data_IF_321710746503
#
_entry.id   IF_321710746503
#
_cell.length_a   1.000
_cell.length_b   1.000
_cell.length_c   1.000
_cell.angle_alpha   90.00
_cell.angle_beta   90.00
_cell.angle_gamma   90.00
#
_symmetry.space_group_name_H-M   'P 1'
#
loop_
_entity.id
_entity.type
_entity.pdbx_description
1 polymer ?
#
# COMPACT_ATOMS: atom_id res chain seq x y z
N UNK A 1 -3.00 -8.93 -17.20
CA UNK A 1 -1.69 -9.14 -15.60
C UNK A 1 -1.15 -7.43 -15.80
N UNK A 2 -1.55 -6.63 -15.14
CA UNK A 2 -0.66 -5.46 -15.17
C UNK A 2 0.48 -5.26 -13.51
N UNK A 3 1.36 -5.42 -13.07
CA UNK A 3 2.35 -4.77 -12.44
C UNK A 3 2.71 -3.42 -11.61
N UNK A 4 2.63 -3.39 -11.12
CA UNK A 4 2.44 -1.58 -10.28
C UNK A 4 3.25 -1.79 -8.97
N UNK A 5 4.48 -0.56 -8.90
CA UNK A 5 5.42 -0.64 -7.84
C UNK A 5 5.65 0.47 -7.15
N UNK A 6 5.68 0.78 -6.01
CA UNK A 6 5.82 1.96 -5.27
C UNK A 6 6.20 2.37 -4.15
N UNK A 7 6.71 2.87 -3.36
CA UNK A 7 7.91 3.11 -2.20
C UNK A 7 6.40 3.46 -0.94
N UNK A 8 6.74 2.96 0.14
CA UNK A 8 5.83 3.72 1.38
C UNK A 8 6.80 3.50 2.65
N UNK A 9 6.46 4.74 2.77
CA UNK A 9 7.65 5.26 4.03
C UNK A 9 6.58 5.83 5.14
N UNK A 10 5.79 5.16 6.07
CA UNK A 10 4.89 5.78 6.83
C UNK A 10 4.78 5.06 8.19
N UNK A 11 5.26 6.02 9.37
CA UNK A 11 6.03 5.86 10.69
C UNK A 11 4.75 4.91 11.53
N UNK A 12 5.05 4.43 12.46
CA UNK A 12 3.98 3.77 13.25
C UNK A 12 2.87 4.99 13.75
N UNK A 13 3.50 5.95 14.07
CA UNK A 13 2.64 7.37 14.98
C UNK A 13 1.40 7.94 13.77
N UNK A 14 1.86 7.80 12.19
CA UNK A 14 1.39 8.53 11.39
C UNK A 14 0.48 6.93 11.04
N UNK A 15 0.71 5.63 11.03
CA UNK A 15 -0.51 4.53 10.74
C UNK A 15 -1.20 4.45 12.22
N UNK A 16 -0.96 4.75 13.19
CA UNK A 16 -2.47 5.18 14.33
C UNK A 16 -2.86 6.03 14.07
N UNK A 17 -2.19 7.08 13.64
CA UNK A 17 -3.55 8.17 13.10
C UNK A 17 -4.55 7.85 12.03
N UNK A 18 -3.60 7.08 10.90
CA UNK A 18 -4.62 6.91 10.10
C UNK A 18 -5.50 5.67 10.51
N UNK A 19 -5.24 4.62 11.08
CA UNK A 19 -6.28 4.19 12.01
C UNK A 19 -7.66 5.10 12.81
N UNK A 20 -6.95 5.64 13.87
CA UNK A 20 -7.90 6.59 14.49
C UNK A 20 -8.82 7.62 13.76
N UNK A 21 -8.11 7.55 12.63
CA UNK A 21 -9.01 8.71 11.52
C UNK A 21 -10.19 8.51 10.82
N UNK A 22 -10.12 6.49 10.98
CA UNK A 22 -10.80 6.54 10.22
C UNK A 22 -10.66 6.17 8.96
N UNK A 23 -9.53 6.39 8.39
CA UNK A 23 -8.48 6.51 6.99
C UNK A 23 -8.91 4.92 6.13
N UNK A 24 -10.22 5.01 5.38
CA UNK A 24 -10.16 3.43 4.86
C UNK A 24 -8.90 2.87 3.34
N UNK A 25 -8.34 3.95 3.03
CA UNK A 25 -7.03 3.52 2.07
C UNK A 25 -6.41 4.42 2.07
N UNK A 26 -4.88 4.18 1.21
CA UNK A 26 -3.59 5.06 1.19
C UNK A 26 -3.85 5.18 0.10
N UNK A 27 -3.31 6.50 -0.25
CA UNK A 27 -3.45 6.96 -1.62
C UNK A 27 -1.85 6.87 -1.93
N UNK A 28 -1.11 5.83 -3.08
CA UNK A 28 -0.02 5.74 -3.40
C UNK A 28 0.52 6.69 -4.94
N UNK A 29 1.45 6.67 -5.47
CA UNK A 29 1.98 7.43 -6.55
C UNK A 29 2.80 6.09 -6.81
N UNK A 30 2.80 5.55 -8.00
CA UNK A 30 3.27 4.34 -8.59
C UNK A 30 4.31 4.77 -9.40
N UNK A 31 5.72 4.33 -9.68
CA UNK A 31 6.72 4.65 -10.36
C UNK A 31 6.37 4.58 -11.73
N UNK A 32 5.28 4.06 -12.37
CA UNK A 32 4.55 4.03 -13.73
C UNK A 32 3.76 5.68 -13.55
N UNK A 33 3.77 6.42 -12.62
CA UNK A 33 3.26 7.83 -12.29
C UNK A 33 1.80 7.71 -12.35
N UNK A 34 0.89 6.42 -12.00
CA UNK A 34 -0.11 6.15 -11.71
C UNK A 34 -0.14 6.55 -10.31
N UNK A 35 -1.82 6.87 -9.39
CA UNK A 35 -1.93 7.05 -8.55
C UNK A 35 -3.15 5.81 -8.26
N UNK A 36 -2.84 5.41 -7.28
CA UNK A 36 -3.51 4.07 -6.51
C UNK A 36 -4.01 4.39 -5.56
N UNK A 37 -5.36 3.81 -4.76
CA UNK A 37 -6.13 4.00 -3.68
C UNK A 37 -5.95 2.54 -3.22
N UNK A 38 -5.02 2.00 -2.43
CA UNK A 38 -5.07 0.89 -1.51
C UNK A 38 -5.69 0.50 -0.28
N UNK A 39 -7.15 -0.33 -0.26
CA UNK A 39 -7.63 -0.19 1.52
C UNK A 39 -6.20 -0.84 2.04
N UNK A 40 -6.25 0.14 3.22
CA UNK A 40 -5.51 -0.21 4.36
C UNK A 40 -4.94 -1.81 5.02
N UNK A 41 -6.01 -2.38 4.70
CA UNK A 41 -6.40 -3.86 5.47
C UNK A 41 -5.66 -4.63 4.59
N UNK A 42 -5.44 -4.21 3.36
CA UNK A 42 -4.23 -5.13 2.46
C UNK A 42 -2.67 -5.10 3.26
N UNK A 43 -2.43 -3.78 3.67
CA UNK A 43 -1.15 -3.53 4.22
C UNK A 43 -0.88 -4.27 6.14
N UNK A 44 -1.95 -4.96 6.50
CA UNK A 44 -2.17 -5.29 7.80
C UNK A 44 -0.96 -6.39 7.89
N UNK A 45 -0.69 -7.26 7.18
CA UNK A 45 0.16 -8.00 7.25
C UNK A 45 1.94 -7.56 7.08
N UNK A 46 1.96 -6.33 6.54
CA UNK A 46 2.80 -5.59 5.95
C UNK A 46 3.67 -4.98 7.70
N UNK A 47 2.45 -4.43 8.53
CA UNK A 47 2.72 -3.70 9.65
C UNK A 47 3.92 -3.90 10.07
N UNK A 48 4.90 -3.09 10.65
CA UNK A 48 5.50 -4.14 11.91
C UNK A 48 5.89 -2.91 12.55
N UNK A 49 6.83 -2.97 13.85
CA UNK A 49 7.49 -2.04 14.93
C UNK A 49 7.59 -0.53 14.09
N UNK A 50 8.15 -0.33 13.34
CA UNK A 50 8.53 0.37 12.62
C UNK A 50 7.40 1.36 11.87
N UNK A 51 6.75 0.82 11.80
CA UNK A 51 5.09 1.32 10.64
C UNK A 51 4.98 0.41 9.44
N UNK A 52 4.95 0.76 8.50
CA UNK A 52 4.61 0.46 7.07
C UNK A 52 5.88 1.31 6.30
N UNK A 53 6.73 0.57 5.84
CA UNK A 53 7.69 1.17 4.74
C UNK A 53 8.13 -0.30 3.88
N UNK A 54 8.84 0.08 2.58
CA UNK A 54 9.30 -0.40 2.05
C UNK A 54 8.86 -0.54 0.46
N UNK A 55 9.41 -1.31 -0.33
CA UNK A 55 8.99 -1.28 -1.89
C UNK A 55 8.26 -2.31 -2.01
N UNK A 56 6.67 -2.02 -2.31
CA UNK A 56 6.02 -2.78 -2.88
C UNK A 56 4.94 -3.07 -3.96
N UNK A 57 4.76 -3.95 -4.50
CA UNK A 57 4.14 -4.47 -5.83
C UNK A 57 2.82 -4.74 -5.42
N UNK A 58 2.02 -4.42 -6.45
CA UNK A 58 0.67 -4.58 -6.51
C UNK A 58 0.28 -5.37 -7.80
N UNK A 59 -0.39 -6.61 -7.47
CA UNK A 59 -0.84 -7.22 -9.09
C UNK A 59 -2.16 -6.86 -9.13
N UNK A 60 -2.79 -6.72 -10.16
CA UNK A 60 -4.17 -6.34 -10.37
C UNK A 60 -4.55 -7.02 -12.09
N UNK A 61 -5.79 -7.61 -12.30
CA UNK A 61 -6.37 -8.17 -13.38
C UNK A 61 -6.69 -7.76 -14.19
N UNK A 62 -7.13 -7.81 -15.36
CA UNK A 62 -7.55 -7.36 -16.71
C UNK A 62 -8.96 -6.08 -16.09
N UNK A 63 -9.43 -6.14 -14.80
CA UNK A 63 -10.39 -5.25 -14.72
C UNK A 63 -9.99 -4.04 -13.57
N UNK A 64 -8.14 -4.38 -13.17
CA UNK A 64 -8.15 -3.28 -12.68
C UNK A 64 -8.23 -3.64 -10.74
N UNK A 65 -8.55 -5.18 -10.51
CA UNK A 65 -8.97 -5.91 -9.70
C UNK A 65 -7.35 -6.17 -8.80
N UNK A 66 -6.99 -5.52 -7.64
CA UNK A 66 -6.14 -5.92 -7.02
C UNK A 66 -6.48 -7.64 -6.82
N UNK A 67 -5.39 -8.58 -6.78
CA UNK A 67 -5.28 -9.66 -7.06
C UNK A 67 -4.05 -10.29 -6.15
N UNK A 68 -2.81 -9.74 -5.68
CA UNK A 68 -1.78 -9.47 -4.89
C UNK A 68 -1.27 -8.30 -4.16
N UNK A 69 -0.93 -8.20 -3.48
CA UNK A 69 0.14 -7.12 -2.74
C UNK A 69 1.10 -7.98 -1.78
N UNK A 70 2.52 -7.49 -2.41
CA UNK A 70 3.96 -8.49 -1.72
C UNK A 70 4.69 -6.93 -1.47
N UNK A 71 5.34 -7.59 -0.27
CA UNK A 71 6.59 -6.38 -0.27
C UNK A 71 8.09 -7.14 -0.66
N UNK A 72 9.03 -6.38 -1.86
CA UNK A 72 9.91 -6.40 -2.71
C UNK A 72 11.12 -6.37 -1.24
N UNK A 73 11.36 -5.19 -0.63
CA UNK A 73 12.63 -4.69 0.11
C UNK A 73 12.10 -4.37 1.27
#
# INVERSE_FOLDING_TARGET
MQRLRFRLAISQAQLLRYYQGRVAALSVNTEQGLRLQVPLHHFRGFVGHNGLNGYFEIELDGQNKLQQLSRLS
#
